data_IF_576646978155
#
_entry.id   IF_576646978155
#
_cell.length_a   1.000
_cell.length_b   1.000
_cell.length_c   1.000
_cell.angle_alpha   90.00
_cell.angle_beta   90.00
_cell.angle_gamma   90.00
#
_symmetry.space_group_name_H-M   'P 1'
#
loop_
_entity.id
_entity.type
_entity.pdbx_description
1 polymer ?
#
# COMPACT_ATOMS: atom_id res chain seq x y z
N UNK A 1 -10.73 17.32 6.25
CA UNK A 1 -9.70 18.45 6.55
C UNK A 1 -8.75 18.73 7.87
N UNK A 2 -9.94 19.58 8.49
CA UNK A 2 -9.19 19.40 9.51
C UNK A 2 -9.92 18.60 10.77
N UNK A 3 -9.63 18.96 12.18
CA UNK A 3 -10.48 18.73 12.97
C UNK A 3 -11.52 19.82 13.56
N UNK A 4 -11.63 20.99 12.98
CA UNK A 4 -12.66 22.10 13.03
C UNK A 4 -13.85 21.83 12.86
N UNK A 5 -14.82 22.51 13.04
CA UNK A 5 -16.12 22.71 12.35
C UNK A 5 -15.90 21.86 11.26
N UNK A 6 -17.31 20.68 11.05
CA UNK A 6 -17.90 20.04 9.85
C UNK A 6 -16.56 19.41 9.68
N UNK A 7 -15.16 19.03 10.16
CA UNK A 7 -14.12 18.60 9.58
C UNK A 7 -13.08 19.65 8.72
N UNK A 8 -13.49 20.54 9.05
CA UNK A 8 -13.00 21.98 7.53
C UNK A 8 -13.40 21.88 6.17
N UNK A 9 -14.33 21.33 5.70
CA UNK A 9 -14.80 21.18 4.89
C UNK A 9 -16.08 22.54 4.72
N UNK A 10 -16.76 22.85 5.60
CA UNK A 10 -17.85 24.07 5.22
C UNK A 10 -18.09 24.96 6.71
N UNK A 11 -18.19 25.92 6.67
CA UNK A 11 -18.48 27.00 7.98
C UNK A 11 -20.28 26.61 8.26
N UNK A 12 -20.84 26.31 7.39
CA UNK A 12 -22.12 26.14 7.84
C UNK A 12 -22.58 24.99 8.92
N UNK A 13 -24.04 25.09 9.27
CA UNK A 13 -24.59 24.35 10.37
C UNK A 13 -24.48 22.75 9.58
N UNK A 14 -23.99 22.10 10.92
CA UNK A 14 -23.92 20.52 10.41
C UNK A 14 -25.62 20.08 9.75
N UNK A 15 -26.75 20.04 9.59
CA UNK A 15 -27.93 19.62 9.06
C UNK A 15 -28.06 20.60 8.03
N UNK A 16 -27.20 21.33 7.44
CA UNK A 16 -27.16 22.05 6.21
C UNK A 16 -25.96 21.27 5.08
N UNK A 17 -25.43 20.64 5.38
CA UNK A 17 -24.12 19.85 4.74
C UNK A 17 -25.40 18.82 3.95
N UNK A 18 -25.04 19.02 2.34
CA UNK A 18 -25.70 18.29 1.50
C UNK A 18 -25.41 16.77 1.99
N UNK A 19 -24.48 16.10 2.29
CA UNK A 19 -24.34 15.04 2.82
C UNK A 19 -24.04 14.88 4.34
N UNK A 20 -24.17 14.33 5.13
CA UNK A 20 -23.31 14.33 6.48
C UNK A 20 -21.92 13.50 6.60
N UNK A 21 -21.49 14.58 7.79
CA UNK A 21 -20.03 14.19 7.98
C UNK A 21 -20.08 12.60 8.28
N UNK A 22 -19.34 11.65 8.43
CA UNK A 22 -18.78 10.70 8.87
C UNK A 22 -19.03 10.42 10.24
N UNK A 23 -19.66 9.83 11.39
CA UNK A 23 -20.24 10.09 12.56
C UNK A 23 -19.27 9.63 13.13
N UNK A 24 -18.33 8.66 13.12
CA UNK A 24 -16.50 7.75 13.57
C UNK A 24 -16.19 9.12 13.91
N UNK A 25 -16.22 9.85 15.33
CA UNK A 25 -14.90 10.60 16.35
C UNK A 25 -13.84 10.07 15.47
N UNK A 26 -13.38 9.25 14.93
CA UNK A 26 -11.71 8.57 14.94
C UNK A 26 -11.38 8.42 13.16
N UNK A 27 -12.86 9.58 12.73
CA UNK A 27 -12.35 9.29 11.22
C UNK A 27 -11.24 10.51 10.59
N UNK A 28 -10.12 9.70 9.75
CA UNK A 28 -9.07 10.58 9.32
C UNK A 28 -9.18 12.07 8.86
N UNK A 29 -8.70 12.86 9.37
CA UNK A 29 -7.94 14.25 8.78
C UNK A 29 -6.78 14.47 8.22
N UNK A 30 -6.87 15.74 7.35
CA UNK A 30 -5.79 15.72 6.67
C UNK A 30 -4.70 16.89 7.32
N UNK A 31 -5.10 17.44 8.27
CA UNK A 31 -4.22 17.81 9.57
C UNK A 31 -3.96 16.96 10.21
N UNK A 32 -4.41 15.78 10.73
CA UNK A 32 -3.86 14.77 11.66
C UNK A 32 -3.11 13.81 10.93
N UNK A 33 -3.00 13.31 9.37
CA UNK A 33 -2.50 12.67 8.62
C UNK A 33 -1.16 13.18 8.32
N UNK A 34 -1.15 14.35 7.43
CA UNK A 34 -0.18 15.17 7.14
C UNK A 34 1.32 15.48 7.90
N UNK A 35 2.28 14.91 7.90
CA UNK A 35 3.94 14.86 8.53
C UNK A 35 3.89 14.39 9.48
N UNK A 36 2.63 13.23 9.80
CA UNK A 36 2.63 12.45 10.66
C UNK A 36 3.17 10.50 10.27
N UNK A 37 4.49 10.53 10.77
CA UNK A 37 5.25 9.24 10.41
C UNK A 37 3.72 8.05 10.34
N UNK A 38 3.99 7.05 9.68
CA UNK A 38 3.02 5.94 9.58
C UNK A 38 1.72 6.10 9.75
N UNK A 39 1.51 7.40 9.34
CA UNK A 39 -0.01 7.99 8.55
C UNK A 39 -0.05 7.12 7.23
N UNK A 40 -1.43 7.13 6.78
CA UNK A 40 -1.62 6.80 5.56
C UNK A 40 -1.32 7.57 4.49
N UNK A 41 -1.51 8.91 4.73
CA UNK A 41 -1.23 9.87 3.84
C UNK A 41 0.71 10.22 3.34
N UNK A 42 0.95 9.72 4.62
CA UNK A 42 2.64 9.43 4.24
C UNK A 42 2.93 8.55 3.16
N UNK A 43 2.76 7.85 3.97
CA UNK A 43 2.57 6.30 3.39
C UNK A 43 2.35 6.34 1.63
N UNK A 44 1.23 6.73 1.10
CA UNK A 44 0.99 7.34 -0.25
C UNK A 44 1.87 8.21 -0.93
N UNK A 45 2.51 9.34 -0.25
CA UNK A 45 2.83 10.34 -0.68
C UNK A 45 4.19 9.74 -0.88
N UNK A 46 4.90 8.60 -0.15
CA UNK A 46 6.39 8.17 -0.47
C UNK A 46 6.09 7.06 -1.50
N UNK A 47 5.38 5.84 -1.54
CA UNK A 47 4.77 5.24 -2.66
C UNK A 47 4.58 6.20 -3.89
N UNK A 48 3.86 7.43 -3.94
CA UNK A 48 3.71 8.19 -5.06
C UNK A 48 5.40 8.77 -5.41
N UNK A 49 6.10 9.03 -4.53
CA UNK A 49 7.38 9.66 -4.82
C UNK A 49 8.54 8.44 -5.67
N UNK A 50 8.42 7.22 -4.98
CA UNK A 50 8.71 6.13 -5.97
C UNK A 50 8.40 6.13 -7.19
N UNK A 51 7.29 6.04 -7.62
CA UNK A 51 6.56 5.60 -8.94
C UNK A 51 6.73 6.91 -9.55
N UNK A 52 7.24 7.98 -8.90
CA UNK A 52 7.12 9.18 -9.92
C UNK A 52 8.80 8.82 -10.81
N UNK A 53 10.03 8.60 -10.26
CA UNK A 53 11.41 8.30 -10.14
C UNK A 53 11.48 7.22 -10.74
N UNK A 54 10.93 5.89 -10.37
CA UNK A 54 11.12 4.71 -11.25
C UNK A 54 10.39 4.45 -12.33
N UNK A 55 11.53 4.09 -13.65
CA UNK A 55 11.13 3.84 -14.72
C UNK A 55 9.93 2.53 -14.40
N UNK A 56 10.85 1.01 -14.01
CA UNK A 56 10.24 0.70 -13.77
C UNK A 56 8.42 -0.14 -13.26
N UNK A 57 8.50 1.39 -12.25
CA UNK A 57 6.92 1.03 -12.12
C UNK A 57 5.96 2.24 -13.10
N UNK A 58 6.55 2.54 -13.45
CA UNK A 58 5.49 3.45 -14.87
C UNK A 58 4.27 2.61 -15.61
N UNK A 59 3.43 3.59 -16.02
CA UNK A 59 2.37 2.70 -16.46
C UNK A 59 2.70 1.95 -17.62
N UNK A 60 3.68 1.92 -18.73
CA UNK A 60 3.59 1.39 -19.86
C UNK A 60 4.82 -0.08 -18.80
N UNK A 61 5.60 0.54 -18.07
CA UNK A 61 6.34 -0.99 -17.18
C UNK A 61 5.59 -2.24 -17.75
N UNK A 62 6.17 -3.72 -18.12
CA UNK A 62 5.44 -5.22 -17.95
C UNK A 62 5.39 -4.98 -16.69
N UNK A 63 4.11 -5.77 -16.67
CA UNK A 63 3.64 -6.66 -15.42
C UNK A 63 3.63 -8.27 -15.27
N UNK A 64 4.05 -8.95 -14.63
CA UNK A 64 3.83 -10.14 -14.73
C UNK A 64 3.56 -10.85 -13.33
N UNK A 65 2.62 -11.72 -13.45
CA UNK A 65 1.62 -12.31 -12.00
C UNK A 65 2.66 -13.19 -11.69
N UNK A 66 2.67 -13.53 -10.66
CA UNK A 66 3.75 -14.79 -10.14
C UNK A 66 2.82 -15.60 -9.61
N UNK A 67 1.73 -15.43 -8.45
CA UNK A 67 0.83 -16.28 -7.72
C UNK A 67 0.04 -17.05 -8.86
N UNK A 68 -0.42 -17.99 -8.24
CA UNK A 68 -1.41 -18.94 -8.85
C UNK A 68 -2.81 -18.22 -8.36
N UNK A 69 -3.98 -18.23 -9.37
CA UNK A 69 -5.02 -17.77 -9.14
C UNK A 69 -6.32 -17.82 -7.92
N UNK A 70 -5.77 -19.11 -7.51
CA UNK A 70 -6.40 -19.48 -6.17
C UNK A 70 -5.40 -20.11 -4.78
N UNK A 71 -5.10 -20.09 -3.62
CA UNK A 71 -6.20 -18.37 -3.28
C UNK A 71 -6.01 -16.86 -3.18
N UNK A 72 -4.91 -17.05 -4.38
CA UNK A 72 -4.39 -15.86 -5.20
C UNK A 72 -3.52 -14.49 -3.94
N UNK A 73 -3.37 -15.78 -3.05
CA UNK A 73 -2.89 -14.44 -1.67
C UNK A 73 -1.70 -15.63 -1.16
N UNK A 74 -0.50 -14.96 -0.83
CA UNK A 74 -0.17 -13.45 -1.17
C UNK A 74 -0.04 -12.95 -2.16
N UNK A 75 -0.64 -11.83 -2.77
CA UNK A 75 -0.46 -11.46 -4.76
C UNK A 75 0.40 -10.93 -5.02
N UNK A 76 1.74 -11.85 -6.07
CA UNK A 76 3.10 -11.42 -5.50
C UNK A 76 3.09 -11.02 -7.51
N UNK A 77 3.93 -9.84 -7.79
CA UNK A 77 4.11 -9.84 -9.45
C UNK A 77 5.23 -8.77 -9.59
N UNK A 78 5.66 -9.19 -10.43
CA UNK A 78 6.98 -8.26 -10.80
C UNK A 78 6.36 -7.26 -11.92
N UNK A 79 6.91 -5.72 -11.46
CA UNK A 79 6.57 -4.44 -12.32
C UNK A 79 8.31 -4.43 -13.17
N UNK A 80 8.53 -4.31 -14.53
CA UNK A 80 9.75 -3.79 -15.27
C UNK A 80 10.77 -4.75 -14.85
N UNK A 81 10.79 -5.85 -14.85
CA UNK A 81 11.61 -7.08 -14.70
C UNK A 81 12.62 -6.58 -13.12
N UNK A 82 12.81 -5.83 -12.67
CA UNK A 82 13.65 -5.17 -11.41
C UNK A 82 12.54 -4.76 -10.15
N UNK A 83 11.13 -4.71 -10.32
CA UNK A 83 10.59 -4.76 -8.98
C UNK A 83 9.91 -5.69 -8.89
N UNK A 84 9.47 -6.22 -7.35
CA UNK A 84 8.86 -6.66 -6.93
C UNK A 84 7.67 -7.06 -5.73
N UNK A 85 6.51 -6.72 -5.99
CA UNK A 85 5.34 -6.33 -5.08
C UNK A 85 4.63 -7.50 -4.45
N UNK A 86 4.02 -7.55 -3.54
CA UNK A 86 3.66 -8.71 -2.03
C UNK A 86 3.04 -7.58 -1.87
N UNK A 87 1.09 -8.19 -1.29
CA UNK A 87 -0.21 -7.39 -1.21
C UNK A 87 -0.99 -8.79 -0.60
N UNK A 88 -0.41 -8.98 0.68
CA UNK A 88 -1.97 -10.17 1.30
C UNK A 88 -2.46 -8.93 2.26
N UNK A 89 -4.23 -8.97 1.30
CA UNK A 89 -5.06 -8.19 2.06
C UNK A 89 -5.66 -9.02 3.52
N UNK A 90 -5.45 -10.07 3.34
CA UNK A 90 -6.36 -11.18 4.19
C UNK A 90 -5.93 -10.97 5.80
N UNK A 91 -6.86 -11.32 6.73
CA UNK A 91 -6.13 -11.07 8.20
C UNK A 91 -5.55 -11.86 9.31
N UNK A 92 -4.96 -12.83 8.07
CA UNK A 92 -4.15 -13.54 8.16
C UNK A 92 -2.74 -13.55 7.55
N UNK A 93 -2.21 -14.32 8.47
CA UNK A 93 -0.70 -14.49 7.20
C UNK A 93 -0.74 -15.71 6.39
N UNK A 94 -0.25 -15.34 5.12
CA UNK A 94 -0.42 -15.95 3.78
C UNK A 94 1.04 -16.45 3.41
N UNK A 95 0.82 -17.62 2.62
CA UNK A 95 2.10 -17.75 2.15
C UNK A 95 2.04 -18.37 0.39
N UNK A 96 2.70 -17.74 -0.51
CA UNK A 96 2.74 -18.50 -1.78
C UNK A 96 4.49 -19.21 -2.84
N UNK A 97 3.76 -19.64 -2.93
CA UNK A 97 5.16 -20.50 -3.68
C UNK A 97 5.08 -19.90 -5.05
N UNK A 98 6.30 -19.00 -5.06
CA UNK A 98 7.04 -18.41 -6.47
C UNK A 98 8.29 -18.44 -6.37
N UNK A 99 8.55 -18.17 -7.63
CA UNK A 99 9.81 -18.00 -7.96
C UNK A 99 10.29 -16.45 -7.29
N UNK A 100 11.23 -16.10 -6.95
CA UNK A 100 12.01 -15.17 -6.22
C UNK A 100 13.22 -15.20 -5.94
N UNK A 101 13.90 -15.75 -7.11
CA UNK A 101 15.89 -15.96 -7.27
C UNK A 101 16.05 -14.31 -7.47
N UNK A 102 16.89 -14.15 -6.65
CA UNK A 102 18.15 -12.58 -6.82
C UNK A 102 18.15 -11.81 -5.35
N UNK A 103 18.47 -10.81 -5.40
CA UNK A 103 19.00 -10.46 -4.08
C UNK A 103 18.12 -9.18 -4.20
N UNK A 104 17.09 -9.28 -3.45
CA UNK A 104 15.76 -8.10 -3.46
C UNK A 104 15.76 -7.89 -2.05
N UNK A 105 15.78 -5.95 -2.36
CA UNK A 105 15.66 -5.42 -0.44
C UNK A 105 14.58 -4.64 -0.67
N UNK A 106 13.77 -4.56 0.33
CA UNK A 106 13.02 -3.35 0.63
C UNK A 106 12.93 -2.55 0.52
N UNK A 107 12.10 -1.45 -0.20
CA UNK A 107 12.18 -0.21 -0.72
C UNK A 107 10.67 0.34 0.07
N UNK A 108 9.46 -0.73 0.02
CA UNK A 108 8.53 0.17 1.24
C UNK A 108 7.79 -1.42 1.75
N UNK A 109 7.09 -0.89 3.06
CA UNK A 109 5.91 -1.62 3.23
C UNK A 109 6.80 -2.78 4.60
N UNK A 110 6.49 -3.58 4.93
CA UNK A 110 6.87 -4.16 6.36
C UNK A 110 5.86 -5.65 6.33
N UNK A 111 6.69 -7.06 6.89
CA UNK A 111 5.88 -7.95 7.49
C UNK A 111 5.99 -8.93 6.02
N UNK A 112 6.84 -8.99 5.16
CA UNK A 112 6.95 -9.78 4.29
C UNK A 112 8.40 -10.13 4.02
N UNK A 113 8.34 -12.05 4.36
CA UNK A 113 9.39 -12.46 4.27
C UNK A 113 9.83 -13.41 2.87
N UNK A 114 11.07 -12.86 2.13
CA UNK A 114 11.18 -13.14 0.56
C UNK A 114 12.09 -15.16 1.19
N UNK A 115 11.70 -16.08 0.62
CA UNK A 115 12.99 -17.21 0.61
C UNK A 115 12.80 -17.82 -1.04
N UNK A 116 13.65 -18.59 -1.47
CA UNK A 116 14.00 -18.95 -2.63
C UNK A 116 12.70 -19.07 -3.81
N UNK A 117 11.90 -19.89 -3.15
CA UNK A 117 10.86 -20.46 -3.82
C UNK A 117 9.18 -19.94 -2.76
N UNK A 118 9.42 -19.25 -2.05
CA UNK A 118 8.50 -18.92 -1.23
C UNK A 118 8.26 -17.54 -0.80
N UNK A 119 7.24 -16.65 -0.70
CA UNK A 119 7.20 -15.77 0.03
C UNK A 119 5.85 -15.91 1.06
N UNK A 120 6.28 -15.48 2.71
CA UNK A 120 5.52 -15.06 3.65
C UNK A 120 5.41 -13.91 3.62
N UNK A 121 3.73 -13.65 4.14
CA UNK A 121 3.20 -12.03 4.12
C UNK A 121 2.46 -12.21 5.62
N UNK A 122 3.09 -11.60 6.39
CA UNK A 122 1.49 -10.75 7.51
C UNK A 122 0.02 -10.33 7.34
N UNK A 123 -0.64 -10.50 8.25
CA UNK A 123 -1.94 -10.13 8.04
C UNK A 123 -2.06 -8.23 7.26
N UNK A 124 -3.10 -8.58 6.56
CA UNK A 124 -2.86 -6.77 6.29
C UNK A 124 -1.53 -5.87 5.98
N UNK A 125 -0.52 -7.15 4.89
CA UNK A 125 0.71 -5.87 4.85
C UNK A 125 0.65 -6.05 2.90
N UNK A 126 1.80 -5.41 3.00
CA UNK A 126 2.43 -5.38 1.68
C UNK A 126 4.16 -5.29 1.37
N UNK A 127 4.60 -5.71 0.92
CA UNK A 127 6.21 -5.44 0.49
C UNK A 127 6.24 -4.96 -1.08
N UNK A 128 7.15 -3.81 -1.15
CA UNK A 128 7.71 -3.31 -2.35
C UNK A 128 9.04 -3.51 -2.74
N UNK A 129 9.87 -4.38 -3.07
CA UNK A 129 11.04 -4.77 -3.25
C UNK A 129 11.76 -4.29 -4.50
N UNK A 130 12.99 -4.17 -4.92
CA UNK A 130 14.03 -3.54 -5.97
C UNK A 130 15.21 -4.61 -6.29
N UNK A 131 15.43 -5.52 -6.80
CA UNK A 131 16.12 -6.16 -7.61
C UNK A 131 17.84 -5.39 -7.37
N UNK A 132 18.70 -5.86 -6.67
CA UNK A 132 19.96 -5.13 -6.90
C UNK A 132 21.06 -5.28 -8.34
#
# INVERSE_FOLDING_TARGET
WTDGKNAGFSDGDGADLYLPLDPDEQRPTVSSERGRVGSLWEQAAALIAIRRVEPGLAPEAPLSILTETDPGFPLCYTRGDDWLVVLNPAGKGMKANVPVDGDWHLVAGADVALGEHEIAAGPRTYGVFKRR
#
